data_IF_239022645232
#
_entry.id   IF_239022645232
#
_cell.length_a   1.000
_cell.length_b   1.000
_cell.length_c   1.000
_cell.angle_alpha   90.00
_cell.angle_beta   90.00
_cell.angle_gamma   90.00
#
_symmetry.space_group_name_H-M   'P 1'
#
loop_
_entity.id
_entity.type
_entity.pdbx_description
1 polymer ?
#
# COMPACT_ATOMS: atom_id res chain seq x y z
N UNK A 1 -25.89 6.37 -34.45
CA UNK A 1 -25.14 5.71 -33.23
C UNK A 1 -24.65 6.17 -32.24
N UNK A 2 -24.83 6.59 -31.68
CA UNK A 2 -24.09 7.41 -30.50
C UNK A 2 -23.99 6.53 -29.42
N UNK A 3 -22.75 5.95 -28.97
CA UNK A 3 -22.26 5.02 -28.23
C UNK A 3 -22.24 6.20 -27.22
N UNK A 4 -22.88 6.56 -25.88
CA UNK A 4 -23.23 7.16 -24.93
C UNK A 4 -21.96 6.17 -23.95
N UNK A 5 -20.86 6.26 -24.17
CA UNK A 5 -19.69 5.42 -23.31
C UNK A 5 -20.45 5.95 -21.97
N UNK A 6 -20.61 5.96 -21.17
CA UNK A 6 -21.73 5.98 -19.88
C UNK A 6 -20.35 5.95 -18.51
N UNK A 7 -19.53 7.02 -18.78
CA UNK A 7 -18.06 7.05 -18.09
C UNK A 7 -18.94 6.81 -16.12
N UNK A 8 -19.21 5.51 -16.03
CA UNK A 8 -19.37 5.81 -14.29
C UNK A 8 -18.17 6.11 -13.49
N UNK A 9 -18.29 7.28 -12.52
CA UNK A 9 -17.12 7.38 -11.73
C UNK A 9 -17.55 6.85 -10.74
N UNK A 10 -18.07 5.83 -10.14
CA UNK A 10 -18.27 5.18 -9.24
C UNK A 10 -17.15 4.11 -9.62
N UNK A 11 -15.80 3.93 -10.17
CA UNK A 11 -15.30 2.97 -10.50
C UNK A 11 -13.69 3.53 -9.50
N UNK A 12 -14.04 5.06 -9.35
CA UNK A 12 -12.66 5.83 -8.76
C UNK A 12 -13.58 6.04 -7.37
N UNK A 13 -14.20 4.74 -6.70
CA UNK A 13 -14.23 4.90 -4.89
C UNK A 13 -13.14 4.88 -4.11
N UNK A 14 -13.08 5.50 -3.12
CA UNK A 14 -11.66 5.16 -2.08
C UNK A 14 -10.97 3.84 -2.54
N UNK A 15 -10.11 3.83 -2.32
CA UNK A 15 -9.49 2.80 -2.93
C UNK A 15 -9.18 1.91 -1.21
N UNK A 16 -9.65 0.80 -1.21
CA UNK A 16 -9.66 0.30 0.32
C UNK A 16 -7.93 0.07 0.67
N UNK A 17 -7.64 0.23 1.45
CA UNK A 17 -6.26 -0.27 2.57
C UNK A 17 -6.27 -1.04 2.66
N UNK A 18 -7.05 -2.44 2.61
CA UNK A 18 -7.44 -3.73 3.09
C UNK A 18 -7.50 -4.59 1.45
N UNK A 19 -6.81 -5.45 1.03
CA UNK A 19 -7.09 -6.41 -0.52
C UNK A 19 -8.75 -6.73 -0.18
N UNK A 20 -9.26 -6.15 -1.49
CA UNK A 20 -10.99 -6.71 -1.43
C UNK A 20 -11.47 -8.50 -2.06
N UNK A 21 -10.00 -8.81 -2.34
CA UNK A 21 -9.82 -10.18 -2.72
C UNK A 21 -9.40 -11.08 -1.87
N UNK A 22 -9.41 -10.56 -0.81
CA UNK A 22 -9.09 -11.57 0.74
C UNK A 22 -10.41 -12.63 1.02
N UNK A 23 -11.61 -12.27 0.31
CA UNK A 23 -12.75 -13.04 0.66
C UNK A 23 -12.59 -14.31 -0.51
N UNK A 24 -11.60 -15.17 -0.12
CA UNK A 24 -11.67 -16.46 -0.16
C UNK A 24 -11.13 -17.31 1.16
N UNK A 25 -12.22 -17.63 1.63
CA UNK A 25 -11.57 -18.60 2.69
C UNK A 25 -11.00 -19.80 3.06
N UNK A 26 -10.00 -19.87 2.10
CA UNK A 26 -8.67 -21.28 2.05
C UNK A 26 -7.88 -20.90 3.37
N UNK A 27 -8.31 -21.04 4.34
CA UNK A 27 -7.79 -21.16 6.13
C UNK A 27 -6.14 -21.46 5.20
N UNK A 28 -5.16 -20.48 5.13
CA UNK A 28 -3.73 -20.55 5.48
C UNK A 28 -3.46 -19.83 7.02
N UNK A 29 -3.76 -21.17 8.01
CA UNK A 29 -3.09 -19.73 9.27
C UNK A 29 -1.46 -19.81 9.67
N UNK A 30 -1.42 -18.63 8.99
CA UNK A 30 0.00 -18.44 9.39
C UNK A 30 -0.49 -17.23 10.85
N UNK A 31 -0.21 -17.69 12.27
CA UNK A 31 -0.07 -16.89 13.37
C UNK A 31 0.84 -15.73 13.00
N UNK A 32 0.56 -14.79 12.61
CA UNK A 32 1.59 -13.27 12.82
C UNK A 32 0.98 -12.58 13.84
N UNK A 33 1.45 -12.19 14.91
CA UNK A 33 1.23 -11.58 16.40
C UNK A 33 0.07 -10.03 15.81
N UNK A 34 -0.41 -9.89 16.13
CA UNK A 34 -0.89 -8.22 16.04
C UNK A 34 -0.24 -7.26 16.46
N UNK A 35 0.46 -6.29 16.29
CA UNK A 35 0.91 -5.24 16.57
C UNK A 35 -0.24 -4.69 17.53
N UNK A 36 -0.19 -4.47 18.57
CA UNK A 36 -0.82 -3.38 19.54
C UNK A 36 -0.97 -2.39 19.21
N UNK A 37 -1.94 -1.63 19.70
CA UNK A 37 -3.27 0.06 19.55
C UNK A 37 -2.01 0.77 19.73
N UNK A 38 -1.27 1.78 18.53
CA UNK A 38 -0.42 2.45 19.29
C UNK A 38 0.08 3.20 17.80
N UNK A 39 -1.34 4.24 17.06
CA UNK A 39 -0.81 5.42 17.00
C UNK A 39 -1.91 6.34 16.13
N UNK A 40 -2.43 6.91 17.45
CA UNK A 40 -3.42 7.80 17.23
C UNK A 40 -2.16 9.16 16.68
N UNK A 41 -1.27 9.30 15.67
CA UNK A 41 -0.54 10.47 15.77
C UNK A 41 -1.53 11.07 14.68
N UNK A 42 -1.54 12.12 14.75
CA UNK A 42 -1.64 13.14 13.21
C UNK A 42 -0.41 13.57 12.44
N UNK A 43 -0.31 12.39 11.78
CA UNK A 43 0.65 12.30 10.51
C UNK A 43 -0.22 13.05 9.32
N UNK A 44 0.64 13.99 9.46
CA UNK A 44 0.54 14.78 8.22
C UNK A 44 2.02 14.65 7.63
N UNK A 45 3.03 14.07 8.00
CA UNK A 45 4.15 13.66 7.10
C UNK A 45 3.68 12.87 5.81
N UNK A 46 4.12 13.46 4.84
CA UNK A 46 3.65 12.68 3.62
C UNK A 46 4.54 11.42 3.66
N UNK A 47 5.57 12.08 4.39
CA UNK A 47 7.17 11.17 4.06
C UNK A 47 7.38 9.37 4.42
N UNK A 48 5.53 8.70 4.69
CA UNK A 48 5.97 7.31 4.44
C UNK A 48 4.80 6.75 3.17
N UNK A 49 4.92 5.63 3.32
CA UNK A 49 4.05 4.82 2.17
C UNK A 49 2.48 5.38 2.25
N UNK A 50 2.49 5.10 3.42
CA UNK A 50 0.56 5.33 3.67
C UNK A 50 0.34 6.83 3.93
N UNK A 51 1.46 7.86 3.37
CA UNK A 51 1.10 9.21 3.71
C UNK A 51 1.39 9.59 2.30
N UNK A 52 1.73 9.07 1.34
CA UNK A 52 1.84 9.12 -0.15
C UNK A 52 0.30 8.38 -0.84
N UNK A 53 -0.23 7.37 -0.15
CA UNK A 53 -1.41 6.44 -0.48
C UNK A 53 -2.39 7.78 -0.03
N UNK A 54 -2.42 8.43 0.86
CA UNK A 54 -3.41 8.82 1.54
C UNK A 54 -3.69 10.09 0.25
N UNK A 55 -2.48 10.99 0.30
CA UNK A 55 -2.26 11.89 -0.60
C UNK A 55 -2.87 12.15 -1.35
N UNK A 56 -2.60 10.72 -2.59
CA UNK A 56 -2.92 10.39 -3.79
C UNK A 56 -4.55 9.89 -3.65
N UNK A 57 -5.22 9.46 -2.54
CA UNK A 57 -6.87 9.59 -2.51
C UNK A 57 -7.48 10.61 -2.27
N UNK A 58 -7.01 11.73 -1.76
CA UNK A 58 -7.04 13.10 -0.98
C UNK A 58 -7.27 13.59 -1.98
N UNK A 59 -6.36 13.46 -3.23
CA UNK A 59 -6.20 14.02 -4.60
C UNK A 59 -7.19 13.43 -5.78
N UNK A 60 -7.63 12.60 -6.02
CA UNK A 60 -8.63 11.99 -6.46
C UNK A 60 -10.23 12.32 -6.10
N UNK A 61 -9.82 12.45 -5.08
CA UNK A 61 -11.34 13.21 -4.51
C UNK A 61 -11.59 14.56 -4.17
N UNK A 62 -10.71 14.99 -4.55
CA UNK A 62 -10.61 17.33 -4.99
C UNK A 62 -10.85 17.02 -6.35
N UNK A 63 -10.26 16.30 -7.50
CA UNK A 63 -10.37 16.69 -8.75
C UNK A 63 -11.53 15.72 -9.47
N UNK A 64 -12.19 14.95 -8.32
CA UNK A 64 -13.69 14.24 -8.86
C UNK A 64 -14.44 15.73 -8.85
N UNK A 65 -13.99 16.54 -7.17
CA UNK A 65 -15.34 17.33 -7.15
C UNK A 65 -14.92 18.78 -8.16
N UNK A 66 -13.63 18.78 -8.74
CA UNK A 66 -12.80 19.80 -9.60
C UNK A 66 -13.57 19.47 -11.16
N UNK A 67 -13.79 18.34 -11.66
CA UNK A 67 -14.25 17.90 -12.30
C UNK A 67 -16.13 17.81 -12.63
N UNK A 68 -16.39 17.72 -11.38
CA UNK A 68 -17.94 18.13 -11.52
C UNK A 68 -18.22 19.17 -11.32
N UNK A 69 -17.25 20.45 -10.53
CA UNK A 69 -17.38 21.77 -11.23
C UNK A 69 -17.25 22.58 -12.41
N UNK A 70 -16.68 21.85 -13.37
CA UNK A 70 -15.77 22.15 -14.81
C UNK A 70 -17.29 21.71 -15.68
N UNK A 71 -17.79 20.50 -15.20
CA UNK A 71 -19.00 20.13 -16.02
C UNK A 71 -20.22 20.95 -15.76
N UNK A 72 -20.35 21.54 -14.83
CA UNK A 72 -21.66 22.54 -14.47
C UNK A 72 -21.19 23.50 -15.41
N UNK A 73 -20.17 24.20 -15.19
CA UNK A 73 -19.66 25.18 -15.64
C UNK A 73 -19.58 25.16 -17.17
N UNK A 74 -19.48 23.87 -17.73
CA UNK A 74 -19.33 23.91 -19.36
C UNK A 74 -20.76 23.66 -19.19
N UNK A 75 -21.60 23.04 -18.86
CA UNK A 75 -23.36 23.01 -18.75
C UNK A 75 -23.47 24.61 -19.24
N UNK A 76 -23.93 25.38 -18.27
CA UNK A 76 -24.22 26.68 -18.08
C UNK A 76 -23.75 27.80 -18.84
N UNK A 77 -22.72 27.41 -19.33
CA UNK A 77 -21.53 28.77 -20.69
C UNK A 77 -22.22 27.72 -21.89
N UNK A 78 -23.09 26.48 -21.70
CA UNK A 78 -23.32 26.20 -22.77
C UNK A 78 -24.73 26.16 -23.36
N UNK A 79 -25.58 26.51 -22.04
CA UNK A 79 -26.53 27.10 -21.82
C UNK A 79 -27.03 28.65 -22.51
N UNK A 80 -26.40 29.41 -21.56
CA UNK A 80 -25.85 31.07 -22.14
C UNK A 80 -25.25 30.90 -23.52
N UNK A 81 -25.00 30.17 -24.19
CA UNK A 81 -24.99 30.25 -25.77
C UNK A 81 -26.34 30.73 -26.46
N UNK A 82 -27.32 30.01 -26.08
CA UNK A 82 -28.82 30.11 -26.23
C UNK A 82 -29.56 31.61 -25.81
N UNK A 83 -28.92 32.47 -27.11
CA UNK A 83 -30.03 33.65 -27.27
C UNK A 83 -29.28 34.54 -26.74
N UNK A 84 -27.75 34.25 -26.45
CA UNK A 84 -26.78 35.50 -26.02
C UNK A 84 -26.54 36.34 -27.29
N UNK A 85 -25.95 37.73 -26.97
CA UNK A 85 -25.35 38.77 -28.27
C UNK A 85 -23.73 38.11 -28.63
N UNK A 86 -23.33 39.05 -29.37
CA UNK A 86 -21.85 38.55 -29.96
C UNK A 86 -20.58 38.41 -29.12
N UNK A 87 -20.56 39.52 -28.03
CA UNK A 87 -19.49 39.72 -26.94
C UNK A 87 -19.95 38.46 -26.05
N UNK A 88 -21.16 38.55 -25.46
CA UNK A 88 -21.44 37.38 -24.36
C UNK A 88 -21.24 35.71 -24.88
N UNK A 89 -22.05 35.69 -25.81
CA UNK A 89 -21.81 34.40 -26.77
C UNK A 89 -20.11 33.92 -26.95
N UNK A 90 -19.11 34.80 -27.22
CA UNK A 90 -17.63 35.06 -27.31
C UNK A 90 -17.00 34.43 -26.08
N UNK A 91 -17.42 35.05 -25.07
CA UNK A 91 -17.67 35.00 -24.01
C UNK A 91 -17.77 33.22 -22.99
N UNK A 92 -18.82 32.72 -23.61
CA UNK A 92 -19.43 31.61 -23.57
C UNK A 92 -18.86 30.49 -24.17
N UNK A 93 -18.09 30.56 -25.71
CA UNK A 93 -17.53 29.35 -25.94
C UNK A 93 -16.54 29.26 -25.56
N UNK A 94 -15.77 30.51 -25.33
CA UNK A 94 -14.15 30.52 -24.70
C UNK A 94 -14.33 29.46 -23.30
N UNK A 95 -15.30 30.05 -22.57
CA UNK A 95 -15.76 29.05 -21.34
C UNK A 95 -15.65 28.05 -21.34
N UNK A 96 -16.57 27.54 -22.15
CA UNK A 96 -17.07 25.80 -22.76
C UNK A 96 -15.76 25.36 -23.28
N UNK A 97 -14.82 25.76 -24.03
CA UNK A 97 -13.46 25.40 -24.66
C UNK A 97 -12.77 25.12 -23.48
N UNK A 98 -12.31 25.90 -22.06
CA UNK A 98 -11.26 26.13 -20.99
C UNK A 98 -11.93 25.35 -20.44
N UNK A 99 -13.33 24.63 -20.14
CA UNK A 99 -13.83 23.54 -19.25
C UNK A 99 -13.42 22.47 -19.69
N UNK A 100 -13.89 22.16 -20.98
CA UNK A 100 -13.26 21.15 -21.62
C UNK A 100 -11.64 20.51 -21.73
N UNK A 101 -11.03 21.42 -22.00
CA UNK A 101 -9.75 21.24 -21.67
C UNK A 101 -9.23 20.99 -20.16
N UNK A 102 -9.65 21.67 -19.53
CA UNK A 102 -9.25 21.17 -17.97
C UNK A 102 -10.24 19.97 -17.55
N UNK A 103 -11.47 19.40 -17.96
CA UNK A 103 -11.45 18.23 -17.76
C UNK A 103 -10.44 17.36 -18.51
N UNK A 104 -10.44 17.37 -19.28
CA UNK A 104 -9.03 16.82 -20.19
C UNK A 104 -8.30 16.62 -19.61
N UNK A 105 -7.65 17.55 -18.86
CA UNK A 105 -6.56 17.81 -17.97
C UNK A 105 -6.59 16.67 -16.48
N UNK A 106 -8.12 16.57 -15.67
CA UNK A 106 -8.40 15.90 -15.04
C UNK A 106 -8.10 14.99 -15.41
N UNK A 107 -8.74 14.31 -16.08
CA UNK A 107 -8.92 13.02 -16.66
C UNK A 107 -7.70 12.13 -16.79
N UNK A 108 -7.02 12.79 -17.44
CA UNK A 108 -5.39 12.83 -17.28
C UNK A 108 -4.51 12.22 -16.62
N UNK A 109 -4.60 13.14 -15.34
CA UNK A 109 -4.38 13.40 -14.04
C UNK A 109 -4.42 12.02 -13.64
N UNK A 110 -5.83 11.45 -13.24
CA UNK A 110 -6.46 10.32 -12.66
C UNK A 110 -5.71 9.45 -12.93
N UNK A 111 -5.59 8.84 -14.43
CA UNK A 111 -4.83 7.94 -15.14
C UNK A 111 -3.73 7.74 -14.85
N UNK A 112 -3.00 9.23 -14.35
CA UNK A 112 -1.67 8.63 -13.64
C UNK A 112 -1.58 8.52 -12.46
N UNK A 113 -2.52 9.09 -11.52
CA UNK A 113 -2.85 8.57 -10.10
C UNK A 113 -3.24 7.12 -10.29
N UNK A 114 -3.88 6.44 -10.78
CA UNK A 114 -4.18 5.26 -10.99
C UNK A 114 -3.00 4.11 -11.14
N UNK A 115 -2.32 4.57 -12.37
CA UNK A 115 -0.79 3.80 -12.57
C UNK A 115 0.12 3.91 -11.56
N UNK A 116 0.16 4.97 -10.89
CA UNK A 116 1.13 5.28 -9.93
C UNK A 116 0.46 4.24 -8.23
N UNK A 117 -0.61 4.38 -8.26
CA UNK A 117 -1.27 3.50 -6.98
C UNK A 117 -1.36 1.74 -7.65
N UNK A 118 -1.20 1.75 -8.86
CA UNK A 118 -1.08 0.45 -9.33
C UNK A 118 0.20 -0.16 -9.13
N UNK A 119 1.24 0.61 -9.42
CA UNK A 119 2.52 0.40 -9.09
C UNK A 119 2.88 0.15 -7.44
N UNK A 120 2.49 1.30 -6.65
CA UNK A 120 2.80 1.42 -5.49
C UNK A 120 2.24 -0.17 -4.66
N UNK A 121 1.19 -0.57 -5.20
CA UNK A 121 0.79 -1.52 -4.85
C UNK A 121 1.12 -3.19 -5.08
N UNK A 122 2.17 -3.18 -6.43
CA UNK A 122 3.29 -4.31 -6.22
C UNK A 122 4.04 -3.55 -5.77
N UNK A 123 4.76 -2.61 -5.77
CA UNK A 123 5.87 -2.49 -4.99
C UNK A 123 5.82 -3.22 -3.51
N UNK A 124 4.78 -2.54 -3.04
CA UNK A 124 4.70 -3.75 -1.40
C UNK A 124 4.55 -4.48 -1.39
N UNK A 125 3.77 -5.28 -2.72
CA UNK A 125 4.02 -7.06 -2.58
C UNK A 125 4.73 -7.68 -2.87
N UNK A 126 6.10 -6.79 -3.82
CA UNK A 126 7.52 -7.40 -3.67
C UNK A 126 8.29 -7.28 -2.81
N UNK A 127 7.92 -6.02 -1.74
CA UNK A 127 8.67 -6.10 -0.34
C UNK A 127 8.26 -7.10 0.49
N UNK A 128 6.98 -6.91 0.47
CA UNK A 128 6.50 -8.11 1.86
C UNK A 128 7.13 -9.90 0.90
N UNK A 129 7.29 -10.20 -0.53
CA UNK A 129 7.76 -11.43 -0.64
C UNK A 129 8.90 -11.46 -0.29
N UNK A 130 10.22 -10.19 -0.29
CA UNK A 130 11.59 -10.55 -0.18
C UNK A 130 11.48 -10.49 1.16
N UNK A 131 10.52 -10.15 2.08
CA UNK A 131 10.83 -9.85 3.41
C UNK A 131 10.63 -11.20 4.59
N UNK A 132 9.06 -12.00 3.51
CA UNK A 132 9.15 -13.94 3.74
C UNK A 132 10.42 -14.55 3.30
N UNK A 133 10.73 -14.36 1.98
CA UNK A 133 11.94 -14.84 1.68
C UNK A 133 12.70 -14.73 2.55
N UNK A 134 13.65 -13.30 3.35
CA UNK A 134 14.65 -13.38 4.26
C UNK A 134 14.14 -14.24 5.67
N UNK A 135 13.06 -13.96 5.82
CA UNK A 135 12.40 -14.33 7.14
C UNK A 135 12.65 -16.46 7.29
N UNK A 136 12.22 -16.79 5.88
CA UNK A 136 12.64 -17.87 6.03
C UNK A 136 14.27 -18.24 5.77
N UNK A 137 14.71 -17.63 5.36
CA UNK A 137 15.82 -17.91 5.11
C UNK A 137 16.92 -17.84 6.46
N UNK A 138 16.66 -16.80 7.22
CA UNK A 138 16.70 -16.81 8.61
C UNK A 138 16.45 -17.72 9.61
N UNK A 139 15.32 -18.36 9.77
CA UNK A 139 14.84 -19.80 10.09
C UNK A 139 15.88 -21.07 9.85
N UNK A 140 16.28 -21.20 8.60
CA UNK A 140 16.92 -22.05 8.35
C UNK A 140 18.21 -22.08 8.47
N UNK A 141 18.72 -20.42 8.80
CA UNK A 141 20.33 -20.45 9.56
C UNK A 141 20.15 -20.50 10.85
N UNK A 142 19.02 -20.16 11.47
CA UNK A 142 18.87 -20.86 13.24
C UNK A 142 19.05 -22.07 13.70
N UNK A 143 18.30 -22.67 12.48
CA UNK A 143 17.78 -24.21 12.44
C UNK A 143 19.35 -25.15 12.66
N UNK A 144 20.30 -24.36 11.72
CA UNK A 144 21.54 -25.12 11.33
C UNK A 144 22.60 -25.22 12.67
N UNK A 145 22.51 -23.79 12.89
CA UNK A 145 23.06 -23.53 14.19
C UNK A 145 22.75 -23.97 15.43
N UNK A 146 21.41 -24.39 15.37
CA UNK A 146 21.60 -25.00 16.99
C UNK A 146 21.71 -26.57 16.44
N UNK A 147 21.76 -27.05 15.18
CA UNK A 147 22.28 -28.51 15.06
C UNK A 147 23.64 -28.56 15.12
N UNK A 148 24.18 -27.56 14.90
CA UNK A 148 25.68 -27.69 14.89
C UNK A 148 26.29 -27.48 16.48
N UNK A 149 25.34 -27.09 17.11
CA UNK A 149 25.67 -26.67 18.47
C UNK A 149 24.85 -27.74 19.27
N UNK A 150 24.50 -28.78 19.03
CA UNK A 150 23.88 -29.99 19.73
C UNK A 150 25.41 -30.96 19.10
N UNK A 151 25.09 -31.02 18.05
CA UNK A 151 26.81 -31.84 17.34
C UNK A 151 28.06 -31.73 18.17
N UNK A 152 28.38 -30.41 18.78
CA UNK A 152 29.61 -29.93 19.21
C UNK A 152 29.64 -30.37 20.71
N UNK A 153 28.18 -30.32 21.23
CA UNK A 153 28.52 -30.74 23.07
C UNK A 153 28.28 -32.15 22.76
N UNK A 154 27.62 -32.74 22.07
CA UNK A 154 27.56 -34.15 22.19
C UNK A 154 29.35 -34.64 22.08
N UNK A 155 29.84 -34.03 20.41
CA UNK A 155 31.57 -34.94 20.47
C UNK A 155 32.66 -33.80 21.51
N UNK A 156 31.80 -32.89 22.23
CA UNK A 156 32.70 -32.30 23.73
C UNK A 156 32.31 -33.24 24.53
N UNK A 157 31.07 -33.63 25.01
CA UNK A 157 30.75 -34.68 25.95
C UNK A 157 31.70 -36.44 25.66
N UNK A 158 31.76 -36.17 24.64
CA UNK A 158 32.27 -37.83 24.02
C UNK A 158 33.67 -37.75 24.15
N UNK A 159 34.77 -36.36 24.10
CA UNK A 159 35.89 -36.57 24.38
C UNK A 159 36.13 -36.48 26.06
N UNK A 160 35.26 -35.51 26.46
CA UNK A 160 35.50 -35.57 27.99
C UNK A 160 35.56 -37.03 28.66
N UNK A 161 34.48 -37.84 27.97
CA UNK A 161 34.24 -39.35 28.69
C UNK A 161 35.23 -40.06 28.32
N UNK A 162 36.06 -39.62 27.52
CA UNK A 162 36.86 -40.36 26.89
C UNK A 162 38.65 -39.88 27.38
N UNK A 163 38.52 -39.29 27.54
CA UNK A 163 39.49 -38.47 28.39
C UNK A 163 39.40 -38.90 30.39
N UNK A 164 38.64 -39.86 30.51
CA UNK A 164 38.41 -39.86 32.11
C UNK A 164 37.51 -38.47 32.93
N UNK A 165 37.27 -37.65 32.27
CA UNK A 165 37.10 -36.44 32.88
C UNK A 165 35.76 -35.93 33.04
N UNK A 166 35.17 -36.16 34.42
CA UNK A 166 33.16 -36.23 34.42
C UNK A 166 32.67 -34.90 33.76
N UNK A 167 31.90 -35.11 32.61
CA UNK A 167 31.22 -34.05 32.42
C UNK A 167 29.82 -33.14 33.23
N UNK A 168 29.84 -33.36 34.42
CA UNK A 168 29.45 -32.86 35.17
C UNK A 168 30.59 -32.09 36.47
N UNK A 169 30.59 -30.64 36.35
CA UNK A 169 31.06 -29.69 37.03
C UNK A 169 30.26 -29.72 38.41
N UNK A 170 31.07 -30.32 39.38
CA UNK A 170 30.39 -30.75 40.69
C UNK A 170 30.30 -29.13 41.33
N UNK A 171 29.20 -29.04 41.76
CA UNK A 171 28.80 -27.92 42.41
C UNK A 171 29.83 -27.94 43.80
N UNK A 172 30.47 -26.93 43.93
CA UNK A 172 31.16 -27.01 45.14
C UNK A 172 30.75 -27.00 46.48
N UNK A 173 30.63 -27.52 47.15
CA UNK A 173 30.06 -27.94 48.61
C UNK A 173 31.25 -27.01 49.60
N UNK A 174 30.88 -26.22 49.84
CA UNK A 174 31.40 -25.30 50.53
C UNK A 174 31.11 -25.67 52.37
N UNK A 175 31.90 -26.54 52.44
CA UNK A 175 31.58 -26.75 54.39
C UNK A 175 32.93 -26.28 54.90
N UNK A 176 32.39 -25.41 55.61
CA UNK A 176 33.00 -25.08 56.94
C UNK A 176 32.67 -23.68 57.54
#
# INVERSE_FOLDING_TARGET
>A
MTSTINNDLSFYREWPQTHVYADNPAVLELKSALPDKASNQPSGSIEGPDGLWRLMNEMTVEMREQFRFFRELREGAGAALDGADEAAGKGARADVKAATDAMSLIVRTLEKIDTLQRQLARDHEVVAESEADNQDYEEAVAFFQRRMNELVEQKLRARLVAAGLSPEGQPADGGE
#
